data_IF_011953697479
#
_entry.id   IF_011953697479
#
_cell.length_a   1.000
_cell.length_b   1.000
_cell.length_c   1.000
_cell.angle_alpha   90.00
_cell.angle_beta   90.00
_cell.angle_gamma   90.00
#
_symmetry.space_group_name_H-M   'P 1'
#
loop_
_entity.id
_entity.type
_entity.pdbx_description
1 polymer ?
#
# COMPACT_ATOMS: atom_id res chain seq x y z
N UNK A 1 14.24 -31.38 4.56
CA UNK A 1 15.01 -30.43 4.87
C UNK A 1 16.20 -29.89 3.91
N UNK A 2 16.80 -30.32 2.97
CA UNK A 2 18.03 -29.61 2.10
C UNK A 2 16.69 -28.38 1.87
N UNK A 3 15.64 -28.16 1.03
CA UNK A 3 15.05 -27.18 0.85
C UNK A 3 14.67 -25.83 1.50
N UNK A 4 14.66 -26.17 2.60
CA UNK A 4 14.52 -25.52 3.59
C UNK A 4 15.67 -24.70 3.68
N UNK A 5 16.77 -25.36 4.37
CA UNK A 5 18.28 -24.57 4.21
C UNK A 5 18.36 -23.93 3.22
N UNK A 6 18.02 -24.46 1.88
CA UNK A 6 18.59 -23.41 0.85
C UNK A 6 17.67 -22.32 0.45
N UNK A 7 16.25 -22.52 0.94
CA UNK A 7 15.45 -21.22 0.54
C UNK A 7 16.00 -20.38 1.99
N UNK A 8 16.49 -21.04 3.31
CA UNK A 8 16.87 -20.04 4.15
C UNK A 8 17.74 -18.97 3.83
N UNK A 9 19.01 -19.64 2.92
CA UNK A 9 20.05 -18.93 2.60
C UNK A 9 19.38 -18.12 1.32
N UNK A 10 19.09 -18.31 0.95
CA UNK A 10 17.95 -17.09 -0.33
C UNK A 10 17.56 -16.03 0.29
N UNK A 11 16.97 -16.33 1.25
CA UNK A 11 15.86 -15.35 1.71
C UNK A 11 17.11 -14.39 2.39
N UNK A 12 18.16 -15.04 2.79
CA UNK A 12 19.16 -14.37 3.43
C UNK A 12 19.95 -13.34 3.13
N UNK A 13 19.78 -13.61 1.52
CA UNK A 13 21.05 -13.23 0.75
C UNK A 13 20.14 -11.89 -0.29
N UNK A 14 18.95 -12.28 -0.40
CA UNK A 14 17.91 -11.32 -1.03
C UNK A 14 17.57 -10.17 -0.06
N UNK A 15 17.49 -10.47 1.41
CA UNK A 15 17.47 -9.07 2.48
C UNK A 15 18.48 -8.01 2.10
N UNK A 16 20.10 -8.66 1.94
CA UNK A 16 21.28 -7.65 1.79
C UNK A 16 20.83 -6.99 0.11
N UNK A 17 20.20 -7.64 -0.70
CA UNK A 17 20.26 -6.36 -1.84
C UNK A 17 19.02 -6.22 -2.26
N UNK A 18 17.78 -6.44 -1.10
CA UNK A 18 16.62 -5.84 -1.66
C UNK A 18 16.09 -4.06 -0.87
N UNK A 19 16.32 -3.70 -2.20
CA UNK A 19 16.72 -2.12 -2.03
C UNK A 19 15.26 -1.33 -2.40
N UNK A 20 14.76 -1.83 -3.52
CA UNK A 20 13.80 -1.30 -4.08
C UNK A 20 12.08 -1.29 -3.95
N UNK A 21 11.81 -2.73 -3.22
CA UNK A 21 10.36 -2.92 -2.56
C UNK A 21 10.11 -1.93 -1.59
N UNK A 22 9.01 -1.42 -1.10
CA UNK A 22 8.55 -0.87 0.17
C UNK A 22 8.05 -1.49 1.11
N UNK A 23 8.58 -2.77 1.27
CA UNK A 23 8.35 -4.12 2.29
C UNK A 23 9.03 -3.77 3.31
N UNK A 24 9.18 -3.42 4.45
CA UNK A 24 9.95 -3.24 5.75
C UNK A 24 10.18 -4.80 5.97
N UNK A 25 11.40 -5.14 6.60
CA UNK A 25 11.87 -6.25 6.49
C UNK A 25 12.95 -6.62 8.15
N UNK A 26 12.66 -5.70 9.15
CA UNK A 26 13.40 -5.37 10.29
C UNK A 26 11.96 -5.82 11.49
N UNK A 27 11.06 -6.87 11.31
CA UNK A 27 10.51 -7.25 11.86
C UNK A 27 11.12 -8.62 12.71
N UNK A 28 10.95 -8.72 14.08
CA UNK A 28 11.23 -10.14 14.69
C UNK A 28 9.66 -10.67 15.41
N UNK A 29 9.23 -11.82 15.10
CA UNK A 29 8.43 -12.39 15.69
C UNK A 29 8.81 -13.72 16.39
N UNK A 30 9.48 -13.84 17.08
CA UNK A 30 9.85 -14.72 18.07
C UNK A 30 9.18 -14.90 18.63
N UNK A 31 8.68 -14.05 19.44
CA UNK A 31 7.60 -14.34 20.81
C UNK A 31 6.46 -14.28 20.22
N UNK A 32 6.25 -14.96 18.74
CA UNK A 32 4.74 -15.21 18.25
C UNK A 32 5.01 -16.50 17.33
N UNK A 33 6.43 -17.16 16.85
CA UNK A 33 6.53 -18.28 16.50
C UNK A 33 5.65 -19.26 16.95
N UNK A 34 5.27 -19.57 17.50
CA UNK A 34 4.26 -20.71 18.17
C UNK A 34 3.02 -20.94 17.71
N UNK A 35 2.83 -19.50 17.54
CA UNK A 35 1.25 -19.03 17.17
C UNK A 35 1.30 -19.99 15.04
N UNK A 36 2.24 -20.01 15.25
CA UNK A 36 2.51 -20.48 13.29
C UNK A 36 1.48 -22.22 13.37
N UNK A 37 1.69 -22.57 14.44
CA UNK A 37 1.25 -24.26 14.64
C UNK A 37 0.27 -24.35 14.99
N UNK A 38 -0.98 -23.11 15.02
CA UNK A 38 -1.90 -23.34 15.66
C UNK A 38 -3.03 -22.76 14.09
N UNK A 39 -4.07 -23.05 14.70
CA UNK A 39 -4.89 -22.76 13.79
C UNK A 39 -6.39 -21.36 13.73
N UNK A 40 -6.21 -20.37 12.76
CA UNK A 40 -6.75 -19.36 13.10
C UNK A 40 -7.91 -19.16 11.89
N UNK A 41 -9.23 -18.81 12.09
CA UNK A 41 -10.13 -18.17 11.12
C UNK A 41 -10.54 -16.66 11.59
N UNK A 42 -10.73 -15.77 10.52
CA UNK A 42 -11.64 -14.78 11.38
C UNK A 42 -12.58 -14.37 10.21
N UNK A 43 -13.60 -15.37 10.71
CA UNK A 43 -14.88 -15.59 9.38
C UNK A 43 -15.77 -14.30 9.78
N UNK A 44 -16.03 -13.74 8.64
CA UNK A 44 -16.73 -12.62 8.34
C UNK A 44 -16.62 -11.89 9.25
N UNK A 45 -17.85 -10.57 9.66
CA UNK A 45 -17.66 -8.89 9.96
C UNK A 45 -16.73 -8.75 11.55
N UNK A 46 -16.09 -8.27 11.24
CA UNK A 46 -14.84 -8.19 12.59
C UNK A 46 -15.96 -7.41 14.18
N UNK A 47 -16.74 -7.03 13.64
CA UNK A 47 -17.50 -6.31 14.75
C UNK A 47 -18.76 -7.60 15.33
N UNK A 48 -18.92 -8.74 14.48
CA UNK A 48 -19.65 -10.05 15.04
C UNK A 48 -19.25 -10.83 16.47
N UNK A 49 -19.99 -11.57 16.66
CA UNK A 49 -19.51 -12.80 17.45
C UNK A 49 -18.63 -13.90 16.55
N UNK A 50 -17.27 -13.71 17.30
CA UNK A 50 -16.33 -14.64 16.48
C UNK A 50 -16.08 -16.14 16.50
N UNK A 51 -15.11 -17.30 16.26
CA UNK A 51 -15.24 -17.91 16.17
C UNK A 51 -14.16 -18.21 17.80
N UNK A 52 -14.01 -19.82 18.11
CA UNK A 52 -13.12 -19.92 18.63
C UNK A 52 -11.74 -19.63 18.39
N UNK A 53 -11.34 -19.91 16.98
CA UNK A 53 -10.18 -19.63 16.37
C UNK A 53 -10.18 -17.94 16.16
N UNK A 54 -11.13 -17.31 16.33
CA UNK A 54 -10.32 -16.02 15.69
C UNK A 54 -10.14 -15.09 16.59
N UNK A 55 -9.72 -14.15 15.77
CA UNK A 55 -8.71 -13.16 16.59
C UNK A 55 -8.83 -11.77 16.48
N UNK A 56 -10.56 -11.65 16.25
CA UNK A 56 -11.27 -10.51 16.08
C UNK A 56 -10.96 -9.39 16.83
N UNK A 57 -10.22 -9.70 18.11
CA UNK A 57 -10.34 -8.50 19.02
C UNK A 57 -9.10 -7.91 18.66
N UNK A 58 -7.87 -8.43 18.19
CA UNK A 58 -6.85 -8.27 17.34
C UNK A 58 -7.00 -6.98 16.18
N UNK A 59 -7.67 -7.93 15.54
CA UNK A 59 -7.88 -7.30 14.40
C UNK A 59 -9.10 -5.80 14.73
N UNK A 60 -9.84 -5.89 15.67
CA UNK A 60 -10.29 -4.51 15.44
C UNK A 60 -9.64 -3.59 16.48
N UNK A 61 -8.59 -3.87 17.15
CA UNK A 61 -7.49 -3.18 17.79
C UNK A 61 -6.78 -2.42 16.74
N UNK A 62 -6.52 -3.23 15.44
CA UNK A 62 -5.55 -2.31 13.97
C UNK A 62 -6.73 -1.62 13.59
N UNK A 63 -7.53 -1.74 13.46
CA UNK A 63 -8.54 -0.95 12.56
C UNK A 63 -8.88 0.44 13.33
N UNK A 64 -9.00 -0.04 14.44
CA UNK A 64 -9.47 1.00 15.54
C UNK A 64 -8.50 2.20 15.50
N UNK A 65 -6.71 1.60 15.54
CA UNK A 65 -5.70 2.28 15.36
C UNK A 65 -5.99 3.31 14.48
N UNK A 66 -6.09 2.94 13.31
CA UNK A 66 -5.99 3.83 11.93
C UNK A 66 -7.40 4.59 11.80
N UNK A 67 -8.34 3.86 12.44
CA UNK A 67 -9.82 4.89 12.26
C UNK A 67 -9.56 6.38 13.17
N UNK A 68 -8.34 6.21 14.19
CA UNK A 68 -8.46 7.36 14.80
C UNK A 68 -7.08 8.00 14.34
N UNK A 69 -6.63 7.47 13.56
CA UNK A 69 -5.39 8.36 12.69
C UNK A 69 -6.47 9.07 11.16
N UNK A 70 -7.26 8.50 10.63
CA UNK A 70 -7.87 9.27 9.11
C UNK A 70 -9.33 9.71 9.31
N UNK A 71 -10.10 9.07 10.38
CA UNK A 71 -11.16 9.34 11.02
C UNK A 71 -11.55 10.29 11.63
N UNK A 72 -12.40 11.48 11.39
CA UNK A 72 -13.02 12.45 11.90
C UNK A 72 -14.34 11.55 12.96
N UNK A 73 -15.06 10.82 12.82
CA UNK A 73 -15.51 10.46 13.22
C UNK A 73 -15.97 9.00 12.98
N UNK A 74 -15.36 7.87 13.99
CA UNK A 74 -15.29 6.44 14.34
C UNK A 74 -16.49 5.22 14.36
N UNK A 75 -17.58 6.31 14.79
CA UNK A 75 -19.12 5.68 14.78
C UNK A 75 -19.17 5.44 13.54
N UNK A 76 -19.25 6.51 12.27
CA UNK A 76 -19.60 5.94 11.47
C UNK A 76 -19.03 5.20 10.68
N UNK A 77 -17.71 4.83 10.92
CA UNK A 77 -16.45 3.94 10.22
C UNK A 77 -16.63 2.73 10.21
N UNK A 78 -16.30 1.78 9.46
CA UNK A 78 -16.04 0.44 9.40
C UNK A 78 -14.98 -0.06 8.76
N UNK A 79 -14.27 -1.27 9.33
CA UNK A 79 -12.76 -1.79 8.54
C UNK A 79 -12.70 -3.03 8.70
N UNK A 80 -11.99 -3.98 7.74
CA UNK A 80 -11.81 -5.36 8.04
C UNK A 80 -10.17 -5.51 7.76
N UNK A 81 -9.47 -6.38 7.89
CA UNK A 81 -7.80 -6.49 7.76
C UNK A 81 -8.22 -7.50 6.01
N UNK A 82 -7.87 -7.38 4.78
CA UNK A 82 -7.66 -8.06 3.60
C UNK A 82 -6.42 -8.74 3.67
N UNK A 83 -6.70 -9.36 2.58
CA UNK A 83 -5.54 -10.21 2.19
C UNK A 83 -4.24 -9.50 1.49
N UNK A 84 -4.72 -8.37 1.14
CA UNK A 84 -3.64 -7.51 0.76
C UNK A 84 -4.73 -5.92 0.32
N UNK A 85 -3.62 -5.32 -0.10
CA UNK A 85 -4.14 -3.53 -0.62
C UNK A 85 -4.65 -4.00 -1.47
N UNK A 86 -4.88 -4.68 -2.60
CA UNK A 86 -5.69 -5.30 -3.98
C UNK A 86 -7.16 -5.37 -3.65
N UNK A 87 -6.90 -6.25 -2.63
CA UNK A 87 -8.17 -6.74 -2.26
C UNK A 87 -9.29 -5.30 -1.26
N UNK A 88 -8.39 -4.90 -0.77
CA UNK A 88 -9.13 -3.45 -0.13
C UNK A 88 -9.55 -2.70 -0.70
N UNK A 89 -9.09 -2.18 -2.07
CA UNK A 89 -9.08 -1.48 -3.39
C UNK A 89 -10.81 -2.05 -3.81
N UNK A 90 -10.49 -3.52 -4.16
CA UNK A 90 -11.96 -4.11 -4.65
C UNK A 90 -12.58 -4.15 -4.39
N UNK A 91 -12.67 -4.16 -2.99
CA UNK A 91 -13.66 -4.01 -1.90
C UNK A 91 -14.35 -2.35 -1.74
N UNK A 92 -13.56 -1.82 -1.98
CA UNK A 92 -13.94 -0.19 -2.00
C UNK A 92 -14.70 -0.08 -3.02
N UNK A 93 -14.01 -0.19 -4.42
CA UNK A 93 -14.45 0.46 -5.25
C UNK A 93 -15.71 -1.01 -5.60
N UNK A 94 -15.91 -1.89 -5.43
CA UNK A 94 -17.40 -2.91 -5.22
C UNK A 94 -18.62 -2.12 -4.63
N UNK A 95 -18.71 -1.71 -3.26
CA UNK A 95 -19.55 -1.14 -2.78
C UNK A 95 -19.65 0.31 -3.23
N UNK A 96 -19.03 0.97 -3.85
CA UNK A 96 -18.96 2.52 -4.12
C UNK A 96 -19.87 2.49 -5.45
N UNK A 97 -19.78 1.48 -6.55
CA UNK A 97 -20.16 0.64 -7.61
C UNK A 97 -21.68 0.70 -7.08
N UNK A 98 -21.80 -0.26 -6.48
CA UNK A 98 -22.74 -0.81 -5.82
C UNK A 98 -24.02 0.56 -5.27
N UNK A 99 -23.19 0.89 -4.44
CA UNK A 99 -23.95 2.50 -3.83
C UNK A 99 -24.52 3.15 -4.95
N UNK A 100 -23.99 3.58 -6.07
CA UNK A 100 -24.21 4.07 -7.01
C UNK A 100 -24.96 3.35 -8.36
N UNK A 101 -25.63 2.38 -7.99
CA UNK A 101 -25.88 1.92 -9.05
C UNK A 101 -26.93 1.99 -9.55
N UNK A 102 -27.70 3.30 -9.48
CA UNK A 102 -28.43 4.27 -10.76
C UNK A 102 -27.85 4.43 -11.40
N UNK A 103 -26.81 5.03 -11.18
CA UNK A 103 -26.29 5.77 -12.00
C UNK A 103 -25.30 5.18 -13.19
N UNK A 104 -24.77 5.93 -14.23
CA UNK A 104 -23.62 5.42 -15.24
C UNK A 104 -22.13 5.87 -14.34
N UNK A 105 -21.72 4.62 -13.99
CA UNK A 105 -20.43 4.67 -13.27
C UNK A 105 -19.43 4.58 -14.15
N UNK A 106 -18.61 5.41 -13.91
CA UNK A 106 -16.86 5.80 -14.36
C UNK A 106 -15.78 5.71 -13.07
N UNK A 107 -14.74 4.69 -13.36
CA UNK A 107 -13.92 5.10 -12.27
C UNK A 107 -12.55 5.27 -12.47
N UNK A 108 -12.11 6.71 -12.13
CA UNK A 108 -11.12 7.57 -12.66
C UNK A 108 -9.72 7.08 -11.58
N UNK A 109 -8.68 7.58 -12.11
CA UNK A 109 -6.98 6.97 -11.41
C UNK A 109 -6.14 7.59 -12.47
N UNK A 110 -5.06 8.13 -12.13
CA UNK A 110 -4.14 8.19 -12.77
C UNK A 110 -3.06 7.46 -13.39
N UNK A 111 -2.44 7.61 -14.44
CA UNK A 111 -1.08 6.93 -15.14
C UNK A 111 -0.47 5.98 -14.03
N UNK A 112 -0.48 6.57 -12.82
CA UNK A 112 0.67 6.37 -12.11
C UNK A 112 0.05 5.37 -10.78
N UNK A 113 -1.16 5.01 -10.82
CA UNK A 113 -1.66 4.26 -10.01
C UNK A 113 -1.38 2.93 -9.75
N UNK A 114 -1.67 2.18 -8.77
CA UNK A 114 -1.38 0.97 -9.01
C UNK A 114 -2.17 -0.18 -9.64
N UNK A 115 -1.18 -1.43 -10.27
CA UNK A 115 -2.08 -1.98 -11.91
C UNK A 115 -2.95 -2.67 -11.10
N UNK A 116 -3.28 -2.90 -9.84
CA UNK A 116 -4.87 -3.54 -9.55
C UNK A 116 -5.96 -2.85 -9.72
N UNK A 117 -5.41 -1.40 -9.79
CA UNK A 117 -6.77 -0.26 -10.01
C UNK A 117 -7.61 -0.76 -11.60
N UNK A 118 -6.71 -0.87 -12.70
CA UNK A 118 -6.89 -1.43 -13.82
C UNK A 118 -8.09 -2.80 -13.94
N UNK A 119 -7.41 -3.47 -12.94
CA UNK A 119 -7.02 -5.04 -12.72
C UNK A 119 -8.68 -5.11 -12.20
N UNK A 120 -9.23 -4.25 -11.18
CA UNK A 120 -10.42 -4.40 -10.26
C UNK A 120 -11.37 -3.27 -11.42
N UNK A 121 -11.14 -2.74 -11.84
CA UNK A 121 -11.97 -2.03 -13.29
C UNK A 121 -12.99 -3.02 -13.86
N UNK A 122 -11.76 -3.94 -14.08
CA UNK A 122 -12.17 -5.33 -15.50
C UNK A 122 -13.57 -6.43 -14.24
N UNK A 123 -12.36 -6.82 -13.44
CA UNK A 123 -13.20 -7.54 -12.65
C UNK A 123 -14.58 -7.24 -12.13
N UNK A 124 -15.27 -6.01 -12.09
CA UNK A 124 -15.89 -5.48 -11.58
C UNK A 124 -16.86 -4.83 -13.03
N UNK A 125 -16.55 -5.11 -14.21
CA UNK A 125 -16.60 -4.66 -15.78
C UNK A 125 -17.33 -3.32 -15.65
N UNK A 126 -16.49 -2.12 -15.09
CA UNK A 126 -16.85 -0.58 -14.47
C UNK A 126 -15.83 0.18 -15.66
N UNK A 127 -16.63 0.87 -16.50
CA UNK A 127 -16.06 1.96 -17.07
C UNK A 127 -14.89 2.47 -16.35
N UNK A 128 -13.90 2.93 -17.22
CA UNK A 128 -12.73 3.30 -16.27
C UNK A 128 -12.06 4.67 -17.47
N UNK A 129 -11.48 5.63 -16.69
CA UNK A 129 -10.63 6.73 -17.55
C UNK A 129 -9.24 6.78 -16.78
N UNK A 130 -8.16 6.44 -17.48
CA UNK A 130 -6.66 7.13 -16.95
C UNK A 130 -6.62 8.54 -17.22
N UNK A 131 -6.13 9.22 -16.16
CA UNK A 131 -5.78 10.66 -16.49
C UNK A 131 -4.43 10.36 -16.40
N UNK A 132 -3.58 11.65 -17.03
CA UNK A 132 -1.97 11.73 -17.38
C UNK A 132 -1.43 12.29 -15.46
N UNK A 133 -0.39 11.85 -15.23
CA UNK A 133 0.39 12.53 -14.29
C UNK A 133 1.31 13.42 -14.69
N UNK A 134 1.76 14.33 -13.96
CA UNK A 134 2.62 15.44 -14.24
C UNK A 134 4.41 14.47 -13.15
N UNK A 135 4.97 15.37 -14.42
CA UNK A 135 6.44 14.78 -14.32
C UNK A 135 6.82 14.08 -12.84
N UNK A 136 6.43 14.61 -11.64
CA UNK A 136 6.29 13.99 -10.15
C UNK A 136 5.99 13.11 -9.75
N UNK A 137 4.63 12.34 -10.85
CA UNK A 137 3.61 11.43 -10.92
C UNK A 137 2.39 11.52 -9.98
N UNK A 138 2.14 12.94 -9.76
CA UNK A 138 0.81 13.07 -9.01
C UNK A 138 0.10 13.37 -10.09
N UNK A 139 -1.53 13.05 -10.22
CA UNK A 139 -2.31 13.03 -11.33
C UNK A 139 -2.57 14.45 -11.70
N UNK A 140 -2.46 14.88 -12.80
CA UNK A 140 -2.62 16.12 -13.08
C UNK A 140 -4.45 16.37 -13.39
N UNK A 141 -4.78 17.48 -12.52
CA UNK A 141 -6.26 18.26 -11.86
C UNK A 141 -6.34 18.57 -12.82
N UNK A 142 -6.18 19.40 -14.26
CA UNK A 142 -6.24 20.04 -15.20
C UNK A 142 -6.78 19.35 -16.11
N UNK A 143 -6.22 18.13 -16.38
CA UNK A 143 -6.64 17.42 -17.34
C UNK A 143 -8.12 16.18 -16.36
N UNK A 144 -7.72 16.00 -15.36
CA UNK A 144 -9.23 15.82 -14.63
C UNK A 144 -10.26 16.35 -14.89
N UNK A 145 -10.63 17.82 -14.47
CA UNK A 145 -11.25 18.89 -14.71
C UNK A 145 -11.67 18.98 -16.01
N UNK A 146 -10.60 18.89 -17.22
CA UNK A 146 -11.11 18.74 -18.63
C UNK A 146 -12.08 17.76 -18.77
N UNK A 147 -11.91 16.82 -18.68
CA UNK A 147 -12.89 15.53 -18.53
C UNK A 147 -14.06 14.97 -17.70
N UNK A 148 -14.11 15.95 -17.05
CA UNK A 148 -15.11 16.01 -16.09
C UNK A 148 -16.06 17.31 -17.07
N UNK A 149 -15.30 18.25 -17.17
CA UNK A 149 -16.04 19.10 -18.21
C UNK A 149 -16.75 18.64 -19.54
N UNK A 150 -15.95 18.01 -20.14
CA UNK A 150 -16.44 17.75 -21.14
C UNK A 150 -17.31 16.15 -21.30
N UNK A 151 -17.32 15.44 -20.14
CA UNK A 151 -18.64 14.49 -20.10
C UNK A 151 -19.62 14.48 -18.99
N UNK A 152 -19.63 16.21 -18.33
CA UNK A 152 -20.76 16.60 -17.56
C UNK A 152 -22.10 15.80 -17.96
N UNK A 153 -22.71 14.41 -17.43
CA UNK A 153 -24.36 14.30 -17.41
C UNK A 153 -24.20 14.46 -15.99
N UNK A 154 -25.87 14.57 -15.92
CA UNK A 154 -26.35 14.16 -14.67
C UNK A 154 -26.79 12.62 -14.15
N UNK A 155 -26.66 11.68 -15.08
CA UNK A 155 -26.50 10.38 -14.95
C UNK A 155 -25.17 9.63 -14.87
N UNK A 156 -23.95 10.44 -14.54
CA UNK A 156 -22.66 9.66 -14.06
C UNK A 156 -23.08 10.11 -12.71
N UNK A 157 -22.00 9.07 -12.10
CA UNK A 157 -21.13 9.16 -10.99
C UNK A 157 -19.75 8.34 -11.30
N UNK A 158 -18.52 8.94 -10.18
CA UNK A 158 -17.38 8.93 -10.76
C UNK A 158 -16.90 8.24 -9.34
N UNK A 159 -15.90 7.21 -9.46
CA UNK A 159 -15.38 6.62 -8.18
C UNK A 159 -13.67 7.21 -8.84
N UNK A 160 -13.12 7.98 -7.95
CA UNK A 160 -11.88 8.70 -7.67
C UNK A 160 -10.85 7.43 -6.98
N UNK A 161 -9.89 7.21 -7.30
CA UNK A 161 -8.63 6.51 -7.11
C UNK A 161 -7.51 7.22 -6.60
N UNK A 162 -7.50 8.18 -5.69
CA UNK A 162 -6.16 9.04 -5.17
C UNK A 162 -5.40 7.97 -4.80
N UNK A 163 -3.97 8.01 -5.58
CA UNK A 163 -3.28 7.78 -4.93
C UNK A 163 -1.82 8.38 -4.13
N UNK A 164 -1.66 7.76 -2.94
CA UNK A 164 -1.16 8.13 -1.83
C UNK A 164 -0.02 6.70 -1.56
N UNK A 165 1.55 7.98 -2.49
CA UNK A 165 2.35 7.19 -2.46
C UNK A 165 2.51 6.03 -3.52
N UNK A 166 2.59 6.79 -4.52
CA UNK A 166 2.34 5.68 -5.97
C UNK A 166 4.30 4.97 -5.96
N UNK A 167 4.06 3.64 -6.60
CA UNK A 167 5.07 2.85 -6.61
C UNK A 167 6.22 3.46 -6.51
N UNK A 168 6.71 4.41 -7.77
CA UNK A 168 7.90 5.00 -8.11
C UNK A 168 8.62 5.87 -7.31
N UNK A 169 7.47 6.51 -7.53
CA UNK A 169 7.64 8.18 -7.14
C UNK A 169 7.13 8.59 -5.64
N UNK A 170 6.29 7.71 -5.23
CA UNK A 170 6.20 8.58 -3.76
C UNK A 170 4.96 9.48 -4.08
N UNK A 171 4.72 10.09 -5.19
CA UNK A 171 3.66 11.29 -5.24
C UNK A 171 2.46 10.57 -4.77
N UNK A 172 1.99 12.06 -3.99
CA UNK A 172 0.31 11.87 -3.49
C UNK A 172 -0.56 13.04 -4.20
N UNK A 173 -1.66 12.09 -4.77
CA UNK A 173 -2.56 12.72 -5.36
C UNK A 173 -3.71 13.70 -4.66
N UNK A 174 -3.31 15.09 -4.86
CA UNK A 174 -4.10 16.11 -4.00
C UNK A 174 -5.57 15.96 -4.03
N UNK A 175 -6.13 14.61 -3.51
CA UNK A 175 -7.55 14.14 -2.97
C UNK A 175 -8.53 15.26 -2.66
N UNK A 176 -7.40 16.89 -2.11
CA UNK A 176 -9.25 17.49 -1.57
C UNK A 176 -9.17 18.46 -2.75
N UNK A 177 -8.12 18.64 -3.25
CA UNK A 177 -8.48 19.44 -4.64
C UNK A 177 -9.53 19.15 -5.38
N UNK A 178 -8.95 17.76 -5.96
CA UNK A 178 -9.69 16.64 -6.64
C UNK A 178 -11.43 16.37 -6.17
N UNK A 179 -11.50 16.65 -5.07
CA UNK A 179 -12.83 16.79 -4.73
C UNK A 179 -13.82 17.89 -4.65
N UNK A 180 -12.85 19.58 -4.59
CA UNK A 180 -13.16 20.56 -5.09
C UNK A 180 -13.90 20.27 -6.52
N UNK A 181 -13.15 19.41 -7.25
CA UNK A 181 -12.92 19.62 -8.83
C UNK A 181 -14.16 18.64 -8.67
N UNK A 182 -14.92 18.31 -7.82
CA UNK A 182 -15.46 17.08 -8.69
C UNK A 182 -16.87 17.56 -8.30
N UNK A 183 -16.95 18.33 -6.92
CA UNK A 183 -18.00 19.10 -6.50
C UNK A 183 -18.89 20.41 -7.27
N UNK A 184 -17.41 20.99 -8.06
CA UNK A 184 -18.54 21.90 -9.38
C UNK A 184 -19.47 21.09 -10.37
N UNK A 185 -19.01 19.81 -10.72
CA UNK A 185 -19.91 19.61 -11.72
C UNK A 185 -20.72 17.75 -11.10
N UNK A 186 -20.55 17.43 -9.75
CA UNK A 186 -21.71 16.44 -9.61
C UNK A 186 -21.23 15.94 -7.73
N UNK A 187 -22.57 15.59 -7.46
CA UNK A 187 -22.63 15.11 -6.03
C UNK A 187 -22.16 13.34 -6.10
N UNK A 188 -22.61 13.15 -7.22
CA UNK A 188 -22.33 11.56 -7.06
C UNK A 188 -20.87 11.18 -7.59
N UNK A 189 -20.30 11.41 -6.20
CA UNK A 189 -18.78 10.91 -6.58
C UNK A 189 -18.50 10.15 -4.91
N UNK A 190 -17.02 9.46 -5.59
CA UNK A 190 -16.68 8.60 -4.16
C UNK A 190 -15.11 8.61 -4.51
N UNK A 191 -14.17 9.18 -3.40
CA UNK A 191 -12.68 9.01 -3.46
C UNK A 191 -12.09 8.13 -2.69
N UNK A 192 -11.78 6.91 -3.46
CA UNK A 192 -10.70 6.20 -2.30
C UNK A 192 -9.11 6.62 -2.24
N UNK A 193 -8.47 6.53 -1.51
CA UNK A 193 -7.42 6.59 -1.19
C UNK A 193 -6.56 5.34 -1.16
N UNK A 194 -5.42 5.34 -1.84
CA UNK A 194 -4.81 4.16 -2.22
C UNK A 194 -3.33 4.54 -1.40
N UNK A 195 -3.55 3.86 -0.24
CA UNK A 195 -2.24 4.62 1.29
C UNK A 195 -1.50 2.81 1.07
N UNK A 196 -1.88 2.18 -0.17
CA UNK A 196 -0.82 0.93 0.20
C UNK A 196 0.58 1.19 1.04
N UNK A 197 1.19 2.09 0.60
CA UNK A 197 2.65 2.39 1.64
C UNK A 197 2.46 3.29 2.21
N UNK A 198 2.61 4.71 1.46
CA UNK A 198 1.96 6.02 2.32
C UNK A 198 0.93 6.22 3.52
N UNK A 199 0.08 5.74 3.22
CA UNK A 199 -0.83 5.67 4.42
C UNK A 199 -0.90 4.96 5.50
N UNK A 200 0.23 4.40 5.43
CA UNK A 200 0.12 3.75 7.39
C UNK A 200 1.64 4.81 8.06
N UNK A 201 1.99 6.30 7.27
CA UNK A 201 2.69 7.47 8.04
C UNK A 201 2.00 8.76 7.37
N UNK A 202 1.31 9.11 6.35
CA UNK A 202 0.51 9.87 6.01
C UNK A 202 -0.30 10.78 7.19
N UNK A 203 -0.95 10.60 7.92
CA UNK A 203 -1.45 10.66 9.07
C UNK A 203 -0.48 11.12 10.15
N UNK A 204 0.33 10.35 10.32
CA UNK A 204 1.43 11.00 10.98
C UNK A 204 2.31 12.12 11.14
N UNK A 205 2.03 12.58 9.56
CA UNK A 205 2.72 14.08 9.03
C UNK A 205 2.22 15.48 10.01
N UNK A 206 3.32 16.60 10.27
CA UNK A 206 2.52 17.34 10.73
C UNK A 206 1.80 17.81 10.15
N UNK A 207 1.77 18.19 8.99
CA UNK A 207 0.64 19.02 8.06
C UNK A 207 -0.89 18.16 7.41
N UNK A 208 -1.03 16.78 8.23
CA UNK A 208 -2.23 16.15 7.76
C UNK A 208 -3.23 16.72 8.75
N UNK A 209 -4.28 17.08 8.08
CA UNK A 209 -5.80 17.49 8.61
C UNK A 209 -6.25 16.25 8.46
N UNK A 210 -6.55 15.46 9.53
CA UNK A 210 -7.99 14.56 9.74
C UNK A 210 -9.09 15.01 9.37
N UNK A 211 -9.71 14.40 9.00
CA UNK A 211 -10.91 14.97 7.40
C UNK A 211 -12.08 13.38 6.73
N UNK A 212 -12.81 13.87 6.70
CA UNK A 212 -14.36 13.07 5.57
C UNK A 212 -13.81 13.62 3.96
N UNK A 213 -12.54 13.95 3.69
CA UNK A 213 -12.90 14.53 2.14
C UNK A 213 -12.33 12.83 1.20
N UNK A 214 -12.76 12.10 1.73
CA UNK A 214 -12.67 10.65 1.32
C UNK A 214 -13.38 9.94 2.10
N UNK A 215 -13.71 8.73 1.50
CA UNK A 215 -14.99 7.48 1.79
C UNK A 215 -13.98 5.87 2.34
N UNK A 216 -13.28 6.13 1.59
CA UNK A 216 -11.92 4.56 1.98
C UNK A 216 -10.66 5.23 1.92
N UNK A 217 -9.97 4.44 2.26
CA UNK A 217 -8.87 4.03 2.33
C UNK A 217 -8.06 2.77 3.03
N UNK A 218 -6.79 2.17 1.95
CA UNK A 218 -6.17 1.05 2.16
C UNK A 218 -4.74 1.32 2.62
N UNK A 219 -4.41 0.46 3.34
CA UNK A 219 -2.94 0.66 4.22
C UNK A 219 -2.69 -0.96 3.89
N UNK A 220 -1.22 -1.37 3.33
CA UNK A 220 -0.59 -2.31 3.58
C UNK A 220 0.23 -2.31 4.58
N UNK A 221 -0.06 -3.58 5.59
CA UNK A 221 0.62 -4.32 6.76
C UNK A 221 1.72 -4.95 6.50
N UNK A 222 2.09 -5.50 5.59
CA UNK A 222 3.64 -6.05 5.09
C UNK A 222 4.38 -4.99 4.14
N UNK A 223 4.23 -3.43 4.26
CA UNK A 223 4.87 -2.54 3.56
C UNK A 223 5.83 -1.83 4.92
N UNK A 224 5.22 -0.59 5.07
CA UNK A 224 6.03 0.29 6.21
C UNK A 224 5.88 -0.46 7.94
N UNK A 225 5.03 -0.64 7.71
CA UNK A 225 4.49 -1.76 9.33
C UNK A 225 6.22 -2.57 9.42
N UNK A 226 5.79 -3.73 8.34
CA UNK A 226 6.33 -4.97 8.54
C UNK A 226 5.79 -6.09 9.05
N UNK A 227 5.20 -6.93 7.87
CA UNK A 227 4.52 -8.56 8.37
C UNK A 227 5.09 -9.44 7.46
N UNK A 228 5.04 -10.79 7.86
CA UNK A 228 5.52 -11.55 7.06
C UNK A 228 5.23 -12.06 6.29
N UNK A 229 3.51 -11.74 6.18
CA UNK A 229 3.15 -12.03 5.26
C UNK A 229 2.18 -10.47 4.49
N UNK A 230 1.47 -10.95 3.20
CA UNK A 230 0.32 -9.80 2.56
C UNK A 230 -0.62 -9.40 3.65
N UNK A 231 -1.03 -8.49 3.74
CA UNK A 231 -2.20 -7.30 4.76
C UNK A 231 -2.24 -6.76 4.07
N UNK A 232 -3.90 -6.03 4.46
CA UNK A 232 -4.51 -5.12 3.70
C UNK A 232 -5.25 -4.42 4.78
N UNK A 233 -5.15 -3.11 5.53
CA UNK A 233 -5.64 -2.80 6.42
C UNK A 233 -6.66 -1.67 5.50
N UNK A 234 -8.14 -2.05 5.38
CA UNK A 234 -9.37 -1.21 4.95
C UNK A 234 -10.12 -0.42 6.04
N UNK A 235 -10.22 1.16 5.60
CA UNK A 235 -10.74 1.52 6.08
C UNK A 235 -12.10 2.55 5.27
N UNK A 236 -13.49 2.19 5.85
CA UNK A 236 -14.74 2.55 5.09
C UNK A 236 -15.68 3.62 5.98
N UNK A 237 -16.05 4.33 5.44
CA UNK A 237 -17.37 4.88 5.68
C UNK A 237 -18.89 3.89 5.53
N UNK A 238 -19.51 3.77 6.60
CA UNK A 238 -20.81 2.64 7.00
C UNK A 238 -21.92 2.69 5.73
N UNK A 239 -22.05 4.09 5.83
CA UNK A 239 -23.29 4.27 4.19
C UNK A 239 -23.04 3.98 3.25
N UNK A 240 -21.44 3.44 2.86
CA UNK A 240 -21.23 2.45 1.21
C UNK A 240 -21.69 1.32 1.25
N UNK A 241 -21.17 0.59 2.62
CA UNK A 241 -21.13 -0.95 2.54
C UNK A 241 -22.27 -1.56 2.96
N UNK A 242 -22.66 -2.54 1.86
CA UNK A 242 -23.68 -3.60 1.47
C UNK A 242 -23.50 -4.67 2.91
N UNK A 243 -24.96 -4.85 3.38
CA UNK A 243 -24.92 -5.81 4.20
C UNK A 243 -25.87 -7.09 3.94
N UNK A 244 -25.18 -8.54 4.35
CA UNK A 244 -26.49 -9.53 3.78
C UNK A 244 -26.03 -10.68 4.56
N UNK A 245 -27.29 -11.04 5.28
CA UNK A 245 -27.18 -11.83 6.52
C UNK A 245 -26.81 -13.23 6.25
N UNK A 246 -25.86 -14.09 6.82
CA UNK A 246 -25.92 -15.27 6.23
C UNK A 246 -25.91 -16.49 7.50
N UNK A 247 -27.12 -17.27 7.78
CA UNK A 247 -27.62 -17.94 8.47
C UNK A 247 -26.58 -19.12 8.91
N UNK A 248 -26.03 -20.15 8.34
CA UNK A 248 -25.00 -21.01 9.05
C UNK A 248 -23.64 -20.03 9.36
N UNK A 249 -23.37 -19.29 9.41
CA UNK A 249 -22.20 -18.38 10.48
C UNK A 249 -23.17 -17.60 11.06
N UNK A 250 -24.08 -17.13 11.19
CA UNK A 250 -24.68 -16.22 12.05
C UNK A 250 -24.15 -15.02 12.06
N UNK A 251 -24.19 -14.47 10.73
CA UNK A 251 -23.11 -13.54 10.62
C UNK A 251 -23.35 -12.83 9.34
N UNK A 252 -23.24 -11.26 9.45
CA UNK A 252 -23.32 -10.47 8.30
C UNK A 252 -22.17 -10.37 7.01
N UNK A 253 -22.22 -11.15 5.94
CA UNK A 253 -21.44 -11.42 4.97
C UNK A 253 -21.02 -9.72 4.70
N UNK A 254 -20.20 -9.33 5.18
CA UNK A 254 -19.55 -7.94 4.66
C UNK A 254 -18.24 -8.30 4.28
N UNK A 255 -17.74 -9.06 4.07
CA UNK A 255 -16.04 -8.77 3.44
C UNK A 255 -15.94 -10.08 2.10
N UNK A 256 -15.08 -9.61 1.07
CA UNK A 256 -14.32 -10.41 -0.08
C UNK A 256 -14.10 -11.95 0.46
N UNK A 257 -13.48 -12.30 1.48
CA UNK A 257 -13.12 -13.22 1.91
C UNK A 257 -14.07 -13.81 2.70
N UNK A 258 -14.46 -15.24 2.79
CA UNK A 258 -15.51 -15.61 3.54
C UNK A 258 -14.24 -16.14 4.90
N UNK A 259 -13.35 -17.51 4.72
CA UNK A 259 -12.43 -17.10 6.05
C UNK A 259 -11.29 -16.24 5.74
N UNK A 260 -11.59 -15.70 6.74
CA UNK A 260 -10.02 -14.21 6.34
C UNK A 260 -8.67 -14.95 7.71
N UNK A 261 -7.88 -14.44 7.46
CA UNK A 261 -6.23 -14.53 8.11
C UNK A 261 -5.95 -14.16 9.23
N UNK A 262 -6.69 -14.74 10.47
CA UNK A 262 -6.50 -14.13 11.75
C UNK A 262 -5.04 -14.16 12.09
N UNK A 263 -4.24 -14.62 12.24
CA UNK A 263 -2.59 -14.83 12.52
C UNK A 263 -2.16 -13.35 12.01
N UNK A 264 -2.57 -12.87 11.15
CA UNK A 264 -1.64 -11.64 10.35
C UNK A 264 -2.83 -10.00 11.14
N UNK A 265 -3.44 -10.21 11.85
CA UNK A 265 -4.15 -9.70 12.77
C UNK A 265 -3.38 -9.36 14.13
N UNK A 266 -3.22 -10.63 14.63
CA UNK A 266 -2.06 -10.33 16.00
C UNK A 266 -0.72 -9.93 15.42
N UNK A 267 -0.60 -10.18 14.26
CA UNK A 267 1.13 -10.01 13.76
C UNK A 267 1.10 -8.40 13.52
N UNK A 268 0.10 -7.81 12.83
CA UNK A 268 0.20 -6.40 13.01
C UNK A 268 -0.18 -5.74 14.17
N UNK A 269 -1.16 -6.52 15.18
CA UNK A 269 -0.88 -5.58 16.36
C UNK A 269 -0.30 -5.61 17.28
N UNK A 270 0.79 -6.79 17.79
CA UNK A 270 1.98 -7.17 17.99
C UNK A 270 3.12 -5.97 17.61
N UNK A 271 3.05 -5.46 16.06
CA UNK A 271 3.76 -4.84 15.50
C UNK A 271 3.85 -3.18 15.91
N UNK A 272 2.41 -3.22 15.78
CA UNK A 272 2.21 -1.76 16.05
C UNK A 272 2.97 -1.66 17.14
N UNK A 273 2.72 -2.44 18.67
CA UNK A 273 3.12 -2.39 19.88
C UNK A 273 4.34 -1.86 19.92
N UNK A 274 5.18 -2.91 19.20
CA UNK A 274 6.89 -3.13 19.19
C UNK A 274 7.58 -1.99 18.43
N UNK A 275 6.80 -1.17 17.87
CA UNK A 275 6.78 0.15 17.19
C UNK A 275 6.18 1.27 18.06
N UNK A 276 6.12 1.35 19.29
CA UNK A 276 5.70 2.44 20.05
C UNK A 276 4.50 3.05 19.68
N UNK A 277 3.70 2.26 18.63
CA UNK A 277 2.25 2.78 18.95
C UNK A 277 2.62 3.86 17.55
N UNK A 278 1.77 5.26 18.16
CA UNK A 278 1.24 6.46 17.18
C UNK A 278 2.88 7.07 17.46
N UNK A 279 3.56 7.32 18.75
CA UNK A 279 4.96 7.71 18.72
C UNK A 279 5.71 7.38 18.06
N UNK A 280 6.53 6.18 18.37
CA UNK A 280 7.81 5.45 17.47
C UNK A 280 6.70 5.46 16.14
N UNK A 281 6.12 5.09 15.54
CA UNK A 281 5.41 5.22 14.27
C UNK A 281 5.62 6.75 13.85
N UNK A 282 5.82 7.66 14.27
CA UNK A 282 6.15 9.15 13.75
C UNK A 282 7.81 9.38 13.81
N UNK A 283 8.64 8.59 15.01
CA UNK A 283 9.54 8.68 15.35
C UNK A 283 10.64 7.60 13.83
N UNK A 284 10.00 6.59 13.85
CA UNK A 284 9.96 5.77 12.87
C UNK A 284 10.10 6.58 11.21
N UNK A 285 9.05 6.96 11.10
CA UNK A 285 8.67 7.90 9.36
C UNK A 285 9.64 8.90 9.21
N UNK A 286 10.25 9.40 10.75
CA UNK A 286 11.38 11.18 10.76
C UNK A 286 12.59 9.95 10.03
N UNK A 287 13.06 9.00 11.12
CA UNK A 287 14.13 8.34 11.01
C UNK A 287 14.30 8.23 9.01
N UNK A 288 13.09 7.41 8.53
CA UNK A 288 13.26 7.44 7.60
C UNK A 288 13.40 8.69 6.34
N UNK A 289 12.78 9.50 6.46
CA UNK A 289 12.97 10.86 6.04
C UNK A 289 13.92 11.66 6.07
N UNK A 290 15.04 11.61 7.10
CA UNK A 290 15.73 11.96 7.62
C UNK A 290 17.03 10.89 6.27
N UNK A 291 16.74 9.66 6.67
CA UNK A 291 18.09 8.84 5.93
C UNK A 291 18.10 8.79 4.43
N UNK A 292 16.25 8.98 3.77
CA UNK A 292 16.21 9.89 2.29
C UNK A 292 16.71 11.26 1.73
N UNK A 293 16.73 12.02 2.78
CA UNK A 293 17.90 12.84 2.74
C UNK A 293 19.12 12.84 2.37
N UNK A 294 19.80 12.41 3.35
CA UNK A 294 21.11 11.76 3.43
C UNK A 294 21.32 11.03 2.30
N UNK A 295 20.32 10.10 2.11
CA UNK A 295 21.00 9.15 0.98
C UNK A 295 20.74 10.09 -0.49
N UNK A 296 20.07 10.73 -0.53
CA UNK A 296 19.43 11.51 -1.61
C UNK A 296 21.09 12.49 -1.73
N UNK A 297 21.50 13.24 -0.87
CA UNK A 297 22.60 13.75 -1.02
C UNK A 297 24.25 12.89 -1.32
N UNK A 298 24.01 11.58 -0.70
CA UNK A 298 24.77 10.91 -1.19
C UNK A 298 25.25 10.54 -2.85
N UNK A 299 23.86 10.20 -3.20
CA UNK A 299 24.14 9.68 -4.79
C UNK A 299 24.32 11.15 -5.29
N UNK A 300 23.60 12.18 -4.96
CA UNK A 300 23.97 13.42 -5.79
C UNK A 300 25.15 13.87 -5.98
N UNK A 301 26.06 13.67 -5.07
CA UNK A 301 27.72 14.18 -4.79
C UNK A 301 28.73 12.45 -5.35
N UNK A 302 27.68 11.84 -5.59
CA UNK A 302 27.96 10.82 -6.79
C UNK A 302 27.75 10.93 -7.94
N UNK A 303 27.60 11.84 -8.68
CA UNK A 303 27.30 12.03 -9.93
C UNK A 303 25.59 11.16 -10.49
N UNK A 304 25.34 10.21 -9.51
CA UNK A 304 24.04 9.81 -10.08
C UNK A 304 22.86 10.36 -10.07
N UNK A 305 21.84 10.76 -10.84
CA UNK A 305 21.08 11.29 -11.38
C UNK A 305 19.56 10.67 -10.12
N UNK A 306 19.16 11.23 -9.38
CA UNK A 306 18.16 11.00 -8.22
C UNK A 306 17.65 12.43 -7.61
N UNK A 307 16.17 12.00 -7.40
CA UNK A 307 15.36 13.00 -6.75
C UNK A 307 14.19 12.73 -5.97
N UNK A 308 13.18 13.27 -5.21
CA UNK A 308 12.39 12.63 -4.53
C UNK A 308 11.32 13.66 -4.78
N UNK A 309 9.97 13.18 -4.35
CA UNK A 309 9.18 14.07 -3.35
C UNK A 309 9.10 14.66 -2.28
N UNK A 310 8.65 15.60 -1.87
CA UNK A 310 8.71 16.28 -0.86
C UNK A 310 8.17 15.50 0.26
N UNK A 311 8.76 15.20 1.56
CA UNK A 311 8.61 14.13 2.59
C UNK A 311 8.04 12.38 1.92
N UNK A 312 8.76 12.27 0.41
CA UNK A 312 8.61 11.07 0.35
C UNK A 312 10.22 10.12 1.05
N UNK A 313 9.79 8.81 1.19
CA UNK A 313 10.89 8.07 2.15
C UNK A 313 11.54 7.15 1.31
N UNK A 314 11.08 7.56 -0.23
CA UNK A 314 11.61 6.85 -1.65
C UNK A 314 13.05 7.88 -2.18
N UNK A 315 13.39 7.24 -2.91
CA UNK A 315 14.08 8.05 -3.54
C UNK A 315 14.57 7.33 -5.55
N UNK A 316 13.49 8.27 -6.23
CA UNK A 316 14.00 7.94 -7.74
C UNK A 316 15.14 7.65 -7.86
N UNK A 317 15.87 6.92 -9.06
CA UNK A 317 17.22 6.92 -9.48
C UNK A 317 16.69 6.67 -10.96
N UNK A 318 17.59 7.84 -12.06
CA UNK A 318 17.31 7.46 -13.58
C UNK A 318 18.55 7.25 -13.68
N UNK A 319 18.13 6.62 -15.31
CA UNK A 319 19.01 6.33 -16.16
C UNK A 319 19.86 4.58 -16.01
N UNK A 320 19.55 3.88 -14.89
CA UNK A 320 20.10 2.47 -14.49
C UNK A 320 19.83 1.69 -15.70
N UNK A 321 21.32 1.09 -15.53
CA UNK A 321 21.29 0.02 -16.27
C UNK A 321 20.37 -1.44 -15.98
N UNK A 322 20.11 -2.13 -16.78
CA UNK A 322 19.15 -3.41 -16.47
C UNK A 322 19.53 -4.41 -14.92
N UNK A 323 20.83 -4.40 -15.35
CA UNK A 323 21.71 -5.52 -14.64
C UNK A 323 21.62 -4.68 -13.37
N UNK A 324 21.25 -3.63 -12.92
CA UNK A 324 21.45 -3.13 -11.86
C UNK A 324 19.74 -3.52 -11.16
N UNK A 325 19.07 -3.36 -11.94
CA UNK A 325 17.24 -3.41 -11.13
C UNK A 325 17.45 -5.24 -10.67
N UNK A 326 17.75 -5.81 -11.46
CA UNK A 326 17.93 -7.97 -11.54
C UNK A 326 18.89 -8.12 -10.22
N UNK A 327 19.82 -7.30 -9.79
CA UNK A 327 20.66 -7.38 -8.96
C UNK A 327 19.55 -6.66 -7.26
N UNK A 328 19.47 -5.82 -7.16
CA UNK A 328 18.89 -4.81 -6.58
C UNK A 328 17.65 -5.03 -6.12
N UNK A 329 16.70 -6.08 -6.80
CA UNK A 329 15.13 -6.10 -7.18
C UNK A 329 14.53 -4.44 -6.85
N UNK A 330 14.94 -3.72 -7.83
CA UNK A 330 14.51 -2.57 -8.07
C UNK A 330 13.54 -2.52 -9.01
N UNK A 331 12.03 -2.14 -8.23
CA UNK A 331 10.94 -1.31 -9.43
C UNK A 331 11.33 -0.79 -10.24
N UNK A 332 10.31 -1.31 -11.71
CA UNK A 332 11.09 -0.50 -12.61
C UNK A 332 9.79 0.19 -13.22
N UNK A 333 9.86 1.78 -14.08
CA UNK A 333 8.65 2.35 -14.26
C UNK A 333 9.06 3.25 -15.95
N UNK A 334 9.03 3.42 -17.03
CA UNK A 334 9.69 4.30 -17.98
C UNK A 334 10.62 3.86 -17.49
N UNK A 335 11.78 4.55 -17.20
CA UNK A 335 13.69 5.21 -17.58
C UNK A 335 13.80 5.19 -15.58
N UNK A 336 12.51 5.28 -14.79
CA UNK A 336 12.72 5.63 -13.18
C UNK A 336 12.79 4.27 -12.45
N UNK A 337 13.82 3.94 -11.49
CA UNK A 337 13.71 2.44 -10.68
C UNK A 337 13.50 3.86 -9.29
N UNK A 338 13.19 2.75 -8.10
CA UNK A 338 13.15 3.48 -6.79
C UNK A 338 14.11 2.67 -6.03
N UNK A 339 14.29 3.30 -5.26
CA UNK A 339 15.15 3.19 -3.30
C UNK A 339 13.77 3.71 -2.28
N UNK A 340 13.74 2.67 -1.47
CA UNK A 340 13.00 2.72 -0.76
C UNK A 340 13.59 3.04 1.18
N UNK A 341 14.20 3.97 1.83
CA UNK A 341 14.76 4.53 2.74
C UNK A 341 14.48 4.20 4.35
N UNK A 342 13.59 2.67 4.21
CA UNK A 342 13.52 1.88 5.21
C UNK A 342 14.47 1.55 6.16
N UNK A 343 14.16 0.92 7.44
CA UNK A 343 14.93 0.43 8.26
C UNK A 343 16.41 -0.51 7.53
N UNK A 344 15.87 -1.24 6.76
CA UNK A 344 16.60 -2.20 5.75
C UNK A 344 17.46 -1.79 4.99
N UNK A 345 17.41 -0.60 4.44
CA UNK A 345 18.49 0.16 3.49
C UNK A 345 19.74 0.64 4.78
N UNK A 346 20.44 0.49 4.96
CA UNK A 346 22.03 1.02 4.96
C UNK A 346 22.51 1.38 4.23
N UNK A 347 23.80 2.52 4.59
CA UNK A 347 25.08 3.38 3.92
C UNK A 347 25.50 2.03 3.19
N UNK A 348 26.06 0.62 4.01
CA UNK A 348 26.98 0.08 3.26
C UNK A 348 26.17 -0.38 1.71
N UNK A 349 25.08 -1.13 1.87
CA UNK A 349 24.06 -1.18 0.96
C UNK A 349 23.93 -0.19 -0.35
N UNK A 350 23.91 1.14 -0.04
CA UNK A 350 23.69 2.12 -0.54
C UNK A 350 25.03 2.75 -0.92
N UNK A 351 26.73 2.02 -0.91
CA UNK A 351 27.72 2.34 -1.28
C UNK A 351 28.03 1.40 -2.40
N UNK A 352 27.47 0.03 -2.12
CA UNK A 352 27.35 -0.77 -2.93
C UNK A 352 26.76 -0.62 -4.11
N UNK A 353 25.62 -0.07 -4.00
CA UNK A 353 24.74 0.15 -5.03
C UNK A 353 24.98 0.90 -5.85
N UNK A 354 26.00 2.48 -5.26
CA UNK A 354 26.51 3.16 -5.65
C UNK A 354 28.02 2.89 -6.84
N UNK A 355 28.26 1.41 -6.46
CA UNK A 355 29.67 0.89 -6.92
C UNK A 355 29.15 0.40 -8.17
N UNK A 356 28.17 -0.53 -7.77
CA UNK A 356 27.48 -1.05 -9.26
C UNK A 356 26.90 -0.21 -10.10
N UNK A 357 26.09 0.52 -9.99
CA UNK A 357 25.54 1.36 -11.19
C UNK A 357 26.91 2.29 -11.58
N UNK A 358 27.67 2.97 -11.25
CA UNK A 358 29.03 3.09 -11.88
C UNK A 358 30.07 2.03 -12.62
N UNK A 359 29.84 1.00 -12.43
CA UNK A 359 30.55 -0.31 -13.15
C UNK A 359 29.72 -1.26 -13.07
N UNK A 360 28.41 -1.68 -13.69
CA UNK A 360 27.18 -2.34 -14.42
C UNK A 360 28.31 -3.57 -15.05
N UNK A 361 29.10 -3.04 -15.56
CA UNK A 361 30.13 -4.94 -15.97
C UNK A 361 30.76 -5.34 -15.08
N UNK A 362 30.69 -5.08 -13.78
CA UNK A 362 31.28 -5.87 -12.76
C UNK A 362 30.47 -6.60 -12.15
N UNK A 363 29.25 -6.86 -12.27
CA UNK A 363 28.14 -7.41 -11.94
C UNK A 363 28.42 -9.27 -11.72
N UNK A 364 28.86 -9.42 -11.00
CA UNK A 364 28.66 -11.22 -10.92
C UNK A 364 27.46 -11.79 -10.81
N UNK A 365 26.43 -12.12 -11.84
CA UNK A 365 25.58 -12.68 -11.81
C UNK A 365 25.83 -14.58 -11.61
N UNK A 366 26.96 -14.97 -11.52
CA UNK A 366 27.20 -16.35 -11.50
C UNK A 366 26.75 -16.98 -10.11
N UNK A 367 26.62 -16.50 -8.71
CA UNK A 367 25.87 -16.46 -7.66
C UNK A 367 25.05 -16.05 -7.97
N UNK A 368 24.19 -14.87 -8.58
CA UNK A 368 22.72 -14.33 -8.32
C UNK A 368 22.09 -15.65 -9.34
N UNK A 369 22.18 -16.42 -9.65
CA UNK A 369 21.59 -17.60 -10.40
C UNK A 369 20.83 -18.58 -8.87
N UNK A 370 21.82 -18.60 -8.38
CA UNK A 370 21.97 -19.58 -7.61
C UNK A 370 21.06 -19.35 -6.21
N UNK A 371 20.81 -17.84 -6.32
CA UNK A 371 20.02 -17.77 -4.82
C UNK A 371 18.75 -16.56 -5.85
N UNK A 372 18.17 -16.42 -6.90
CA UNK A 372 17.66 -15.57 -7.89
C UNK A 372 16.35 -16.63 -7.77
N UNK A 373 16.41 -17.69 -8.32
CA UNK A 373 15.45 -18.43 -8.95
C UNK A 373 14.48 -19.32 -7.78
N UNK A 374 13.44 -19.45 -7.88
CA UNK A 374 12.34 -20.14 -7.27
C UNK A 374 12.41 -21.78 -7.13
N UNK A 375 13.47 -22.34 -6.69
CA UNK A 375 13.45 -23.41 -6.50
C UNK A 375 12.24 -24.67 -6.63
N UNK A 376 11.82 -25.27 -7.66
CA UNK A 376 10.63 -26.20 -7.55
C UNK A 376 11.16 -27.22 -5.62
N UNK A 377 10.40 -26.94 -5.38
CA UNK A 377 10.40 -27.72 -3.98
C UNK A 377 10.38 -29.42 -4.07
N UNK A 378 9.74 -29.74 -5.46
CA UNK A 378 9.20 -30.95 -5.89
C UNK A 378 10.47 -31.58 -7.20
#
# INVERSE_FOLDING_TARGET
MKNIEDLKLRLRHNKKVYVGYPTATDFDYDNCKELISEHFNNIGNPYSKGSPFSTLGHERAVINFFLKLYMSNTNDSWGYIASCSSEAILYGVWNARNYFKAYDVTLVYSDYAHYCVSKTANILAIKNKVITSRNNGEIDLGSLESFLKENYNKNQAYIFIATIGSTITSSIDNYKEARNIFKKYTDNFYIHLDGAFDGAFLPLKNDYILGEDFQSVNISGHKFLGNPMPSGILLIQKKYISQNYVEYIDNDDMTIGGSRNGLSAVLLYNRILSLGSKKGLIQRYQECLDKSETFLTILKNNNIKAWKNPQAITIVIEDIDKRIFDKWHMLKYKNQATITCLPKLNKQMLMELIFDIKNPDKIDFSNAKKFAEDISPL
#
